data_IF_876621114485
#
_entry.id   IF_876621114485
#
_cell.length_a   1.000
_cell.length_b   1.000
_cell.length_c   1.000
_cell.angle_alpha   90.00
_cell.angle_beta   90.00
_cell.angle_gamma   90.00
#
_symmetry.space_group_name_H-M   'P 1'
#
loop_
_entity.id
_entity.type
_entity.pdbx_description
1 polymer ?
#
# COMPACT_ATOMS: atom_id res chain seq x y z
N UNK A 1 15.77 -0.57 6.73
CA UNK A 1 16.32 0.08 5.93
C UNK A 1 15.65 -0.59 4.87
N UNK A 2 15.50 0.07 3.53
CA UNK A 2 15.26 -0.56 2.43
C UNK A 2 17.17 -0.68 1.43
N UNK A 3 17.04 -2.32 1.19
CA UNK A 3 18.12 -2.53 0.77
C UNK A 3 18.08 -2.64 -1.13
N UNK A 4 17.15 -2.53 -1.76
CA UNK A 4 17.07 -2.70 -3.16
C UNK A 4 15.17 -2.10 -3.27
N UNK A 5 15.36 -2.55 -4.72
CA UNK A 5 13.70 -2.52 -5.55
C UNK A 5 14.17 -2.90 -6.74
N UNK A 6 12.99 -3.33 -7.40
CA UNK A 6 12.58 -3.87 -8.51
C UNK A 6 12.39 -2.50 -9.53
N UNK A 7 13.42 -2.46 -10.42
CA UNK A 7 13.04 -1.28 -11.55
C UNK A 7 11.77 -1.24 -11.88
N UNK A 8 11.40 0.03 -12.75
CA UNK A 8 10.24 -0.08 -13.07
C UNK A 8 8.66 -0.08 -12.03
N UNK A 9 8.69 -1.34 -11.06
CA UNK A 9 7.71 -1.23 -10.03
C UNK A 9 7.98 -0.80 -9.18
N UNK A 10 9.15 -0.74 -8.07
CA UNK A 10 8.96 -0.73 -6.93
C UNK A 10 9.99 0.38 -6.99
N UNK A 11 10.40 1.18 -7.41
CA UNK A 11 11.28 2.34 -7.89
C UNK A 11 10.58 3.64 -6.99
N UNK A 12 9.31 3.98 -6.91
CA UNK A 12 8.35 5.02 -6.03
C UNK A 12 8.44 4.59 -4.53
N UNK A 13 8.47 3.74 -4.48
CA UNK A 13 8.75 3.11 -2.85
C UNK A 13 9.89 3.76 -1.94
N UNK A 14 10.41 3.84 -2.20
CA UNK A 14 12.02 4.41 -2.11
C UNK A 14 12.14 5.93 -1.73
N UNK A 15 11.42 6.66 -2.39
CA UNK A 15 11.08 8.15 -1.90
C UNK A 15 10.08 7.99 -1.33
N UNK A 16 8.51 7.17 -1.29
CA UNK A 16 8.02 7.12 -0.63
C UNK A 16 8.19 7.23 1.43
N UNK A 17 9.13 6.05 0.82
CA UNK A 17 10.02 5.71 2.20
C UNK A 17 10.79 7.16 2.96
N UNK A 18 11.63 7.11 2.20
CA UNK A 18 12.86 7.92 2.48
C UNK A 18 11.59 9.68 2.90
N UNK A 19 11.43 10.29 2.14
CA UNK A 19 10.68 11.72 1.70
C UNK A 19 9.28 12.01 3.25
N UNK A 20 9.13 10.73 3.56
CA UNK A 20 8.32 10.70 4.79
C UNK A 20 8.85 11.00 5.80
N UNK A 21 10.13 10.01 6.55
CA UNK A 21 11.57 10.05 6.98
C UNK A 21 10.44 8.99 8.09
N UNK A 22 10.65 7.47 7.26
CA UNK A 22 10.15 6.53 8.14
C UNK A 22 11.07 5.26 7.33
N UNK A 23 12.16 5.74 7.20
CA UNK A 23 12.96 4.81 6.77
C UNK A 23 14.14 5.26 6.36
N UNK A 24 15.46 4.79 5.58
CA UNK A 24 16.26 5.41 5.06
C UNK A 24 16.68 4.09 3.77
N UNK A 25 17.40 4.32 2.29
CA UNK A 25 17.66 3.36 1.52
C UNK A 25 19.35 3.20 1.94
N UNK A 26 19.88 2.06 1.34
CA UNK A 26 20.80 1.27 1.06
C UNK A 26 21.87 0.45 0.24
N UNK A 27 22.27 0.44 -0.45
CA UNK A 27 22.18 -1.11 -1.20
C UNK A 27 23.46 -1.11 -0.67
N UNK A 28 24.57 -1.14 -0.16
CA UNK A 28 25.98 -1.41 0.61
C UNK A 28 25.59 -2.17 1.77
N UNK A 29 25.68 -3.51 1.65
CA UNK A 29 25.56 -4.22 3.24
C UNK A 29 26.35 -3.81 4.27
N UNK A 30 27.67 -3.08 4.41
CA UNK A 30 28.23 -2.54 5.57
C UNK A 30 27.61 -1.37 6.12
N UNK A 31 26.92 -0.41 5.16
CA UNK A 31 26.12 0.72 5.85
C UNK A 31 24.45 0.13 6.32
N UNK A 32 23.98 -0.65 5.74
CA UNK A 32 22.72 -1.31 6.16
C UNK A 32 22.99 -1.92 7.89
N UNK A 33 24.42 -2.51 7.87
CA UNK A 33 24.49 -2.98 8.80
C UNK A 33 24.77 -2.10 10.18
N UNK A 34 25.90 -1.28 10.00
CA UNK A 34 26.50 0.12 10.31
C UNK A 34 25.10 0.73 11.23
N UNK A 35 23.82 0.89 10.53
CA UNK A 35 22.49 1.63 9.85
C UNK A 35 21.41 0.70 11.54
N UNK A 36 21.51 -0.35 11.12
CA UNK A 36 21.04 -1.44 12.10
C UNK A 36 21.35 -1.29 13.75
N UNK A 37 23.07 -1.45 13.46
CA UNK A 37 23.76 -1.01 14.90
C UNK A 37 23.28 0.08 15.59
N UNK A 38 23.48 0.86 15.10
CA UNK A 38 23.15 2.29 15.50
C UNK A 38 21.98 2.44 16.49
N UNK A 39 20.94 2.10 15.20
CA UNK A 39 19.43 2.30 15.74
C UNK A 39 19.25 1.34 17.06
N UNK A 40 19.70 0.21 17.33
CA UNK A 40 19.94 -0.69 19.01
C UNK A 40 20.82 0.23 19.42
N UNK A 41 21.48 0.85 19.02
CA UNK A 41 22.35 1.58 19.96
C UNK A 41 21.92 3.33 20.26
N UNK A 42 23.17 3.86 20.30
CA UNK A 42 22.71 5.59 20.44
C UNK A 42 21.81 6.43 19.60
N UNK A 43 21.48 5.67 18.32
CA UNK A 43 19.94 5.86 17.26
C UNK A 43 18.37 5.72 18.33
N UNK A 44 18.80 4.87 18.63
CA UNK A 44 17.04 4.86 19.76
C UNK A 44 15.96 5.49 19.33
N UNK A 45 16.23 6.70 19.93
CA UNK A 45 15.65 8.18 19.69
C UNK A 45 14.91 8.31 18.16
N UNK A 46 15.70 7.77 17.05
CA UNK A 46 15.61 7.93 15.96
C UNK A 46 14.65 7.04 15.54
N UNK A 47 14.81 5.67 15.85
CA UNK A 47 14.42 4.76 15.71
C UNK A 47 12.86 4.31 15.85
N UNK A 48 12.07 4.80 17.02
CA UNK A 48 11.00 5.43 17.97
C UNK A 48 10.60 6.44 17.14
N UNK A 49 11.06 7.63 17.04
CA UNK A 49 10.70 8.81 16.25
C UNK A 49 10.17 8.40 14.47
N UNK A 50 10.91 7.21 13.87
CA UNK A 50 10.36 6.53 12.92
C UNK A 50 9.17 6.04 12.83
N UNK A 51 9.10 4.85 13.82
CA UNK A 51 7.95 4.21 14.22
C UNK A 51 6.30 4.92 14.58
N UNK A 52 6.55 5.92 15.33
CA UNK A 52 6.00 7.03 15.61
C UNK A 52 5.73 7.75 14.47
N UNK A 53 6.12 8.27 13.33
CA UNK A 53 5.67 8.29 12.14
C UNK A 53 4.92 7.43 11.20
N UNK A 54 5.38 6.53 11.26
CA UNK A 54 4.84 4.95 10.47
C UNK A 54 3.26 5.08 10.87
N UNK A 55 3.44 4.82 12.06
CA UNK A 55 2.34 4.52 12.77
C UNK A 55 0.99 5.32 12.15
N UNK A 56 1.71 7.18 12.25
CA UNK A 56 0.26 7.94 11.67
C UNK A 56 0.31 8.06 9.98
N UNK A 57 1.36 7.43 9.28
CA UNK A 57 1.38 7.18 7.70
C UNK A 57 0.33 6.25 7.56
N UNK A 58 0.69 5.28 8.34
CA UNK A 58 -0.24 3.85 7.89
C UNK A 58 -1.83 4.07 7.65
N UNK A 59 -2.41 3.05 6.84
CA UNK A 59 -3.67 3.12 6.68
C UNK A 59 -4.39 1.72 7.09
N UNK A 60 -4.77 0.96 8.11
CA UNK A 60 -5.05 -0.34 8.50
C UNK A 60 -6.57 -1.02 8.32
N UNK A 61 -6.91 0.25 7.56
CA UNK A 61 -8.59 -0.04 7.09
C UNK A 61 -8.67 0.20 5.43
N UNK A 62 -7.35 0.24 4.67
CA UNK A 62 -7.40 0.49 3.77
C UNK A 62 -8.08 -0.36 2.34
N UNK A 63 -7.47 -1.74 2.67
CA UNK A 63 -8.88 -2.95 2.20
C UNK A 63 -10.34 -2.97 2.51
N UNK A 64 -10.99 -2.26 3.90
CA UNK A 64 -12.15 -1.86 3.54
C UNK A 64 -13.10 -1.31 3.00
N UNK A 65 -12.70 -0.35 3.31
CA UNK A 65 -12.72 1.26 2.24
C UNK A 65 -12.61 0.75 1.12
N UNK A 66 -11.40 0.42 0.42
CA UNK A 66 -11.79 0.11 -1.13
C UNK A 66 -13.14 -1.06 -1.31
N UNK A 67 -12.96 -1.71 -0.21
CA UNK A 67 -14.03 -2.61 -0.46
C UNK A 67 -15.73 -2.02 -0.72
N UNK A 68 -15.33 -1.31 0.30
CA UNK A 68 -16.98 -0.26 0.69
C UNK A 68 -17.46 0.62 -0.86
N UNK A 69 -16.05 1.07 -1.18
CA UNK A 69 -16.05 2.17 -2.28
C UNK A 69 -16.61 1.04 -3.56
N UNK A 70 -15.96 -0.02 -3.72
CA UNK A 70 -16.36 -0.85 -4.93
C UNK A 70 -17.49 -1.35 -5.03
N UNK A 71 -18.29 -1.75 -3.90
CA UNK A 71 -19.39 -2.00 -3.72
C UNK A 71 -20.49 -0.62 -3.62
N UNK A 72 -20.21 0.65 -3.38
CA UNK A 72 -21.02 1.74 -3.80
C UNK A 72 -20.71 1.92 -5.40
N UNK A 73 -19.88 2.12 -5.44
CA UNK A 73 -19.76 1.83 -7.22
C UNK A 73 -20.95 1.16 -7.92
N UNK A 74 -20.66 -0.57 -7.69
CA UNK A 74 -21.43 -1.14 -7.82
C UNK A 74 -23.42 -0.22 -8.14
N UNK A 75 -23.49 -0.43 -6.63
CA UNK A 75 -25.41 0.07 -6.14
C UNK A 75 -25.39 1.75 -7.10
N UNK A 76 -24.49 2.56 -7.44
CA UNK A 76 -24.91 3.59 -8.17
C UNK A 76 -24.29 3.42 -9.97
N UNK A 77 -24.12 1.92 -10.12
CA UNK A 77 -24.43 2.02 -11.70
C UNK A 77 -25.72 1.57 -11.95
N UNK A 78 -26.64 2.04 -12.94
CA UNK A 78 -28.06 1.91 -13.30
C UNK A 78 -27.85 0.65 -14.28
N UNK A 79 -28.66 -0.48 -13.45
CA UNK A 79 -28.50 -1.78 -13.89
C UNK A 79 -29.15 -1.85 -15.66
N UNK A 80 -28.09 -1.71 -16.42
CA UNK A 80 -27.90 -1.82 -17.96
C UNK A 80 -28.50 -3.39 -17.96
N UNK A 81 -29.28 -3.89 -17.52
CA UNK A 81 -29.85 -4.76 -17.53
C UNK A 81 -31.37 -4.90 -19.01
N UNK A 82 -31.01 -4.70 -20.56
CA UNK A 82 -31.88 -5.14 -21.61
C UNK A 82 -32.43 -6.01 -21.01
N UNK A 83 -33.79 -5.88 -21.00
CA UNK A 83 -34.71 -7.32 -21.14
C UNK A 83 -34.58 -8.28 -22.11
N UNK A 84 -34.18 -9.49 -21.32
CA UNK A 84 -33.70 -10.48 -22.20
C UNK A 84 -35.16 -10.54 -23.19
N UNK A 85 -34.66 -11.28 -24.28
CA UNK A 85 -35.99 -11.46 -24.95
C UNK A 85 -36.39 -12.75 -24.70
N UNK A 86 -37.99 -12.51 -24.47
CA UNK A 86 -38.66 -13.52 -24.12
C UNK A 86 -38.91 -14.54 -25.06
N UNK A 87 -38.20 -15.81 -25.29
CA UNK A 87 -38.40 -16.92 -25.39
C UNK A 87 -39.71 -17.29 -26.13
N UNK A 88 -40.05 -17.34 -27.69
CA UNK A 88 -41.52 -17.64 -27.92
C UNK A 88 -41.89 -19.08 -27.56
N UNK A 89 -42.52 -18.64 -26.52
CA UNK A 89 -43.60 -20.33 -26.09
C UNK A 89 -44.01 -21.21 -27.25
N UNK A 90 -43.84 -21.98 -27.75
CA UNK A 90 -43.74 -23.01 -28.56
C UNK A 90 -44.84 -23.60 -28.55
N UNK A 91 -46.03 -22.79 -28.92
CA UNK A 91 -47.49 -23.32 -28.70
C UNK A 91 -47.30 -25.07 -29.42
N UNK A 92 -48.69 -25.79 -28.41
CA UNK A 92 -48.30 -27.23 -28.98
C UNK A 92 -49.89 -27.21 -29.60
#
# INVERSE_FOLDING_TARGET
>A
VLSGFIPGQEAGNVPYVVNHGVGIYSDQPAQIAATVAYWFGSGRDQLEAMSAKTARLCNPRATFEIVAEIAELLDSTPNNTEPQPTEPTKGI
#
